data_IF_731266945338
#
_entry.id   IF_731266945338
#
_cell.length_a   1.000
_cell.length_b   1.000
_cell.length_c   1.000
_cell.angle_alpha   90.00
_cell.angle_beta   90.00
_cell.angle_gamma   90.00
#
_symmetry.space_group_name_H-M   'P 1'
#
loop_
_entity.id
_entity.type
_entity.pdbx_description
1 polymer ?
#
# COMPACT_ATOMS: atom_id res chain seq x y z
N UNK A 1 -9.06 -17.07 -27.20
CA UNK A 1 -8.70 -17.24 -26.01
C UNK A 1 -8.25 -16.11 -25.15
N UNK A 2 -8.79 -15.20 -24.95
CA UNK A 2 -8.65 -14.02 -24.20
C UNK A 2 -10.15 -13.34 -23.06
N UNK A 3 -10.50 -14.65 -22.42
CA UNK A 3 -10.92 -14.02 -20.84
C UNK A 3 -10.07 -14.14 -19.92
N UNK A 4 -9.49 -12.77 -19.88
CA UNK A 4 -9.15 -12.28 -18.73
C UNK A 4 -9.18 -10.95 -18.59
N UNK A 5 -9.88 -10.12 -19.31
CA UNK A 5 -10.18 -8.42 -19.04
C UNK A 5 -10.97 -8.65 -17.59
N UNK A 6 -12.07 -8.98 -17.64
CA UNK A 6 -13.26 -9.02 -16.45
C UNK A 6 -12.69 -9.25 -14.94
N UNK A 7 -12.03 -10.81 -15.30
CA UNK A 7 -10.80 -11.79 -13.97
C UNK A 7 -10.04 -10.32 -13.51
N UNK A 8 -9.57 -9.81 -13.84
CA UNK A 8 -8.14 -9.22 -13.28
C UNK A 8 -8.80 -8.04 -12.93
N UNK A 9 -9.97 -7.13 -13.38
CA UNK A 9 -10.51 -6.17 -12.69
C UNK A 9 -10.85 -6.62 -11.53
N UNK A 10 -11.96 -7.66 -11.28
CA UNK A 10 -12.66 -8.02 -10.14
C UNK A 10 -11.52 -8.16 -9.28
N UNK A 11 -10.32 -8.87 -9.86
CA UNK A 11 -9.26 -9.22 -8.72
C UNK A 11 -8.71 -8.20 -8.15
N UNK A 12 -8.24 -7.33 -9.05
CA UNK A 12 -7.82 -5.94 -8.18
C UNK A 12 -8.40 -5.39 -7.21
N UNK A 13 -10.08 -5.25 -7.68
CA UNK A 13 -11.11 -4.75 -7.19
C UNK A 13 -11.21 -5.30 -5.74
N UNK A 14 -10.57 -6.79 -5.30
CA UNK A 14 -10.95 -7.72 -4.55
C UNK A 14 -9.42 -7.38 -3.57
N UNK A 15 -8.66 -7.20 -4.20
CA UNK A 15 -7.04 -7.46 -3.61
C UNK A 15 -6.56 -6.28 -3.23
N UNK A 16 -7.43 -5.05 -3.36
CA UNK A 16 -7.44 -3.69 -2.91
C UNK A 16 -8.18 -3.93 -1.40
N UNK A 17 -9.26 -4.00 -1.43
CA UNK A 17 -9.48 -4.24 -0.15
C UNK A 17 -8.80 -5.37 0.62
N UNK A 18 -8.44 -6.50 0.52
CA UNK A 18 -7.60 -7.17 1.32
C UNK A 18 -6.94 -6.33 1.91
N UNK A 19 -6.04 -5.37 1.01
CA UNK A 19 -4.44 -4.59 1.58
C UNK A 19 -5.35 -3.77 2.42
N UNK A 20 -6.20 -3.06 1.86
CA UNK A 20 -6.74 -1.54 3.33
C UNK A 20 -7.05 -2.95 4.22
N UNK A 21 -7.96 -4.07 4.18
CA UNK A 21 -8.23 -4.73 5.70
C UNK A 21 -7.02 -4.97 6.30
N UNK A 22 -5.79 -5.66 5.97
CA UNK A 22 -4.19 -5.78 6.27
C UNK A 22 -4.01 -4.62 7.01
N UNK A 23 -3.69 -3.24 5.95
CA UNK A 23 -3.34 -2.44 7.21
C UNK A 23 -4.42 -1.73 7.93
N UNK A 24 -5.55 -2.19 7.69
CA UNK A 24 -6.70 -1.53 9.07
C UNK A 24 -6.12 -2.55 10.15
N UNK A 25 -5.92 -3.65 9.89
CA UNK A 25 -5.71 -4.51 11.48
C UNK A 25 -4.64 -4.68 11.77
N UNK A 26 -3.70 -4.46 11.23
CA UNK A 26 -1.99 -4.39 11.63
C UNK A 26 -1.28 -2.98 11.68
N UNK A 27 -2.03 -1.79 11.06
CA UNK A 27 -1.55 -0.53 11.62
C UNK A 27 -1.16 -0.20 10.54
N UNK A 28 0.39 -0.28 10.66
CA UNK A 28 1.49 0.01 10.30
C UNK A 28 2.35 -0.84 9.10
N UNK A 29 2.19 -1.30 8.08
CA UNK A 29 2.65 -2.51 7.33
C UNK A 29 3.86 -1.70 6.38
N UNK A 30 5.01 -2.69 5.68
CA UNK A 30 5.12 -2.40 4.49
C UNK A 30 4.86 -2.86 3.34
N UNK A 31 5.38 -2.83 2.44
CA UNK A 31 4.94 -3.41 0.91
C UNK A 31 5.50 -4.92 0.93
N UNK A 32 6.84 -4.68 1.32
CA UNK A 32 6.77 -6.41 1.66
C UNK A 32 6.11 -6.69 2.96
N UNK A 33 6.24 -6.86 3.72
CA UNK A 33 4.68 -7.31 4.99
C UNK A 33 3.20 -7.59 4.33
N UNK A 34 2.96 -6.40 3.29
CA UNK A 34 1.41 -6.71 2.80
C UNK A 34 1.98 -7.77 1.63
N UNK A 35 2.78 -7.33 0.82
CA UNK A 35 3.13 -8.49 0.05
C UNK A 35 2.89 -9.91 0.55
N UNK A 36 3.40 -10.47 1.65
CA UNK A 36 3.38 -11.87 2.58
C UNK A 36 1.89 -12.16 3.09
N UNK A 37 1.78 -10.36 3.84
CA UNK A 37 0.27 -11.19 4.56
C UNK A 37 -0.78 -11.46 3.80
N UNK A 38 -0.99 -10.43 2.70
CA UNK A 38 -2.04 -10.32 1.95
C UNK A 38 -1.68 -12.02 0.37
N UNK A 39 -1.10 -12.50 0.69
CA UNK A 39 -0.23 -13.50 -0.37
C UNK A 39 -0.40 -12.68 -1.97
N UNK A 40 0.24 -11.18 -2.25
CA UNK A 40 0.21 -10.97 -3.33
C UNK A 40 1.57 -10.55 -4.20
N UNK A 41 1.73 -10.15 -4.94
CA UNK A 41 2.81 -10.45 -5.66
C UNK A 41 3.34 -8.96 -5.46
N UNK A 42 4.90 -8.23 -4.88
CA UNK A 42 5.19 -6.66 -4.59
C UNK A 42 5.08 -5.87 -5.41
N UNK A 43 4.67 -6.22 -7.02
CA UNK A 43 4.25 -5.46 -8.37
C UNK A 43 2.64 -5.25 -7.49
N UNK A 44 1.86 -5.81 -7.45
CA UNK A 44 0.26 -5.82 -7.01
C UNK A 44 0.11 -4.84 -6.28
N UNK A 45 0.99 -5.24 -5.36
CA UNK A 45 0.74 -4.60 -3.47
C UNK A 45 1.19 -3.11 -4.24
N UNK A 46 2.37 -2.83 -4.83
CA UNK A 46 3.10 -1.41 -5.41
C UNK A 46 2.25 -0.93 -5.87
N UNK A 47 1.71 -1.36 -7.01
CA UNK A 47 0.54 -0.62 -7.50
C UNK A 47 -0.79 -0.18 -6.99
N UNK A 48 -1.16 -1.12 -5.59
CA UNK A 48 -2.41 -0.90 -5.37
C UNK A 48 -2.01 0.23 -3.96
N UNK A 49 -1.30 0.07 -3.31
CA UNK A 49 -0.75 0.98 -2.31
C UNK A 49 -0.50 2.41 -3.03
N UNK A 50 0.56 2.57 -4.03
CA UNK A 50 0.50 3.43 -5.30
C UNK A 50 -1.06 4.62 -5.00
N UNK A 51 -1.72 3.85 -5.80
CA UNK A 51 -3.14 3.84 -5.82
C UNK A 51 -3.77 4.91 -4.66
N UNK A 52 -3.47 4.03 -4.03
CA UNK A 52 -4.27 4.07 -2.41
C UNK A 52 -3.86 5.51 -1.98
N UNK A 53 -2.81 5.56 -2.22
CA UNK A 53 -2.00 7.14 -1.98
C UNK A 53 -2.12 8.17 -2.39
N UNK A 54 -2.64 8.00 -3.78
CA UNK A 54 -3.46 8.96 -4.75
C UNK A 54 -4.50 9.20 -4.26
N UNK A 55 -5.20 8.38 -3.81
CA UNK A 55 -6.84 8.64 -3.30
C UNK A 55 -6.86 9.45 -1.87
N UNK A 56 -5.67 9.98 -1.60
CA UNK A 56 -5.39 10.02 0.31
C UNK A 56 -5.58 8.66 1.07
N UNK A 57 -6.38 7.39 0.68
CA UNK A 57 -6.82 6.92 2.05
C UNK A 57 -5.03 6.07 2.45
N UNK A 58 -4.24 6.12 2.11
CA UNK A 58 -2.86 5.42 2.88
C UNK A 58 -1.91 6.74 2.77
N UNK A 59 -0.65 6.64 3.38
CA UNK A 59 0.24 7.64 3.68
C UNK A 59 1.23 6.64 4.09
N UNK A 60 2.40 7.12 3.26
CA UNK A 60 3.77 6.40 3.22
C UNK A 60 4.91 7.17 4.46
N UNK A 61 5.40 6.40 5.40
CA UNK A 61 5.83 7.26 6.20
C UNK A 61 7.28 7.22 5.76
N UNK A 62 8.29 7.67 6.68
CA UNK A 62 9.48 7.77 6.37
C UNK A 62 10.10 6.35 6.17
N UNK A 63 11.05 6.13 5.11
CA UNK A 63 11.87 4.68 5.47
C UNK A 63 12.65 4.57 6.52
N UNK A 64 11.64 3.76 7.12
CA UNK A 64 12.79 3.19 8.52
C UNK A 64 14.04 2.62 8.08
N UNK A 65 15.17 2.84 8.37
CA UNK A 65 16.50 1.85 8.11
C UNK A 65 16.32 1.09 9.03
N UNK A 66 16.42 -0.32 8.43
CA UNK A 66 15.99 -1.36 9.44
C UNK A 66 17.84 -1.54 9.81
N UNK A 67 17.84 -1.22 11.11
CA UNK A 67 18.84 -1.88 11.97
C UNK A 67 20.09 -2.59 11.59
N UNK A 68 19.54 -3.67 10.40
CA UNK A 68 20.15 -4.70 10.50
C UNK A 68 20.12 -5.38 8.88
N UNK A 69 20.83 -5.81 8.19
CA UNK A 69 20.84 -6.08 7.11
C UNK A 69 19.43 -6.60 6.16
N UNK A 70 18.92 -5.41 5.97
CA UNK A 70 17.80 -5.61 5.49
C UNK A 70 17.60 -4.40 4.46
N UNK A 71 17.16 -4.38 3.15
CA UNK A 71 16.46 -3.29 2.37
C UNK A 71 15.50 -1.97 3.12
N UNK A 72 15.72 -1.24 3.13
CA UNK A 72 14.75 0.15 3.90
C UNK A 72 12.87 -0.02 3.31
N UNK A 73 12.73 -0.67 4.15
CA UNK A 73 11.15 -0.83 3.70
C UNK A 73 10.50 0.47 4.16
N UNK A 74 9.33 1.15 3.75
CA UNK A 74 9.01 2.14 3.77
C UNK A 74 7.73 1.92 3.99
N UNK A 75 7.39 2.13 5.36
CA UNK A 75 6.13 1.68 6.20
C UNK A 75 4.79 2.82 5.62
N UNK A 76 3.70 1.76 5.66
CA UNK A 76 2.82 2.50 4.70
C UNK A 76 1.09 2.14 5.92
N UNK A 77 0.56 3.27 6.27
CA UNK A 77 -0.51 3.16 7.47
C UNK A 77 -1.60 3.75 6.44
N UNK A 78 -2.75 3.26 7.28
CA UNK A 78 -4.13 4.23 6.79
C UNK A 78 -4.47 5.51 7.23
N UNK A 79 -4.84 6.46 6.32
CA UNK A 79 -4.77 7.64 6.48
C UNK A 79 -6.22 7.93 7.15
N UNK A 80 -6.33 8.04 8.22
CA UNK A 80 -7.94 8.74 9.08
C UNK A 80 -8.59 9.35 8.17
N UNK A 81 -9.96 9.37 7.76
CA UNK A 81 -10.79 10.03 7.36
C UNK A 81 -10.64 11.39 7.97
N UNK A 82 -9.61 12.45 7.26
CA UNK A 82 -8.96 13.72 8.38
C UNK A 82 -10.57 14.49 7.48
N UNK A 83 -10.79 14.84 9.39
CA UNK A 83 -11.54 15.75 9.17
C UNK A 83 -10.72 17.18 9.14
N UNK A 84 -10.07 18.03 8.14
CA UNK A 84 -9.21 19.24 7.65
C UNK A 84 -8.25 18.73 6.75
N UNK A 85 -7.72 19.85 6.47
CA UNK A 85 -6.50 19.83 5.52
C UNK A 85 -4.97 19.25 6.09
N UNK A 86 -4.73 18.18 6.47
CA UNK A 86 -2.93 18.08 6.69
C UNK A 86 -2.50 17.80 5.01
N UNK A 87 -1.87 19.14 4.75
CA UNK A 87 -1.18 18.49 4.04
C UNK A 87 0.15 18.48 4.10
N UNK A 88 0.57 16.63 3.84
CA UNK A 88 1.96 16.36 4.11
C UNK A 88 2.30 15.72 2.55
N UNK A 89 2.67 16.78 1.95
CA UNK A 89 3.95 16.63 1.13
C UNK A 89 4.50 16.02 1.68
N UNK A 90 5.26 14.40 0.85
CA UNK A 90 6.47 13.57 1.22
C UNK A 90 6.89 13.19 0.03
N UNK A 91 8.15 13.82 -0.24
CA UNK A 91 8.99 12.87 -0.74
C UNK A 91 8.56 12.73 -2.45
N UNK A 92 9.13 13.66 -3.13
CA UNK A 92 9.57 14.01 -4.43
C UNK A 92 10.98 13.64 -4.29
N UNK A 93 11.54 12.07 -5.00
CA UNK A 93 12.81 12.12 -4.74
C UNK A 93 13.71 12.73 -5.75
N UNK A 94 14.83 13.27 -5.99
CA UNK A 94 15.77 13.90 -6.96
C UNK A 94 16.01 13.14 -8.53
#
# INVERSE_FOLDING_TARGET
MKTSGTNLEHARVHNRRVVIEAVRLHGTLTRAELARITALTPQTVSNIVAELQQMGLLTSHEPRRAAGRGQPAVPVSLNPPARGPSGSISTIKP
#
